data_IF_143708796871
#
_entry.id   IF_143708796871
#
_cell.length_a   1.000
_cell.length_b   1.000
_cell.length_c   1.000
_cell.angle_alpha   90.00
_cell.angle_beta   90.00
_cell.angle_gamma   90.00
#
_symmetry.space_group_name_H-M   'P 1'
#
loop_
_entity.id
_entity.type
_entity.pdbx_description
1 polymer ?
#
# COMPACT_ATOMS: atom_id res chain seq x y z
N UNK A 1 28.50 50.44 -5.34
CA UNK A 1 28.30 49.14 -4.97
C UNK A 1 28.34 48.45 -3.71
N UNK A 2 29.28 49.30 -2.86
CA UNK A 2 29.79 49.24 -1.28
C UNK A 2 28.35 49.33 -0.91
N UNK A 3 28.09 50.85 -1.06
CA UNK A 3 27.00 51.53 -0.32
C UNK A 3 25.38 50.87 -0.62
N UNK A 4 25.24 49.78 -1.42
CA UNK A 4 23.91 49.01 -1.37
C UNK A 4 24.32 47.42 -1.00
N UNK A 5 25.11 47.16 -0.68
CA UNK A 5 25.28 45.99 0.34
C UNK A 5 25.35 46.53 1.44
N UNK A 6 25.89 47.80 1.94
CA UNK A 6 25.31 48.12 3.47
C UNK A 6 23.99 48.19 3.62
N UNK A 7 23.55 49.00 2.50
CA UNK A 7 21.79 48.42 2.71
C UNK A 7 21.38 47.95 2.86
N UNK A 8 21.65 46.34 2.06
CA UNK A 8 21.00 45.28 2.46
C UNK A 8 20.96 44.78 3.53
N UNK A 9 22.59 44.84 4.45
CA UNK A 9 23.06 44.26 5.71
C UNK A 9 21.92 44.70 6.86
N UNK A 10 21.44 46.38 6.48
CA UNK A 10 20.83 46.91 7.60
C UNK A 10 19.08 46.19 7.80
N UNK A 11 18.85 46.17 6.50
CA UNK A 11 17.50 45.17 6.14
C UNK A 11 17.46 44.10 6.50
N UNK A 12 18.61 43.47 6.38
CA UNK A 12 18.72 42.01 7.16
C UNK A 12 18.88 42.03 8.40
N UNK A 13 19.45 42.79 8.74
CA UNK A 13 19.20 43.00 10.50
C UNK A 13 18.14 43.06 11.53
N UNK A 14 17.73 44.10 10.43
CA UNK A 14 15.86 44.54 10.99
C UNK A 14 14.84 43.67 10.69
N UNK A 15 15.36 42.87 9.59
CA UNK A 15 14.37 41.78 9.62
C UNK A 15 14.58 40.54 10.29
N UNK A 16 15.73 40.45 10.59
CA UNK A 16 16.09 39.01 11.81
C UNK A 16 16.60 39.81 13.12
N UNK A 17 15.45 39.48 14.06
CA UNK A 17 15.41 39.84 15.50
C UNK A 17 16.77 39.29 15.81
N UNK A 18 17.36 39.65 17.03
CA UNK A 18 18.64 39.28 17.73
C UNK A 18 18.70 37.76 18.09
N UNK A 19 19.19 37.04 18.20
CA UNK A 19 19.02 35.25 18.70
C UNK A 19 19.63 35.32 20.13
N UNK A 20 18.53 34.83 20.83
CA UNK A 20 18.87 34.78 22.13
C UNK A 20 19.88 34.28 22.31
N UNK A 21 21.40 34.37 23.03
CA UNK A 21 22.44 34.15 22.72
C UNK A 21 22.71 33.16 24.65
N UNK A 22 21.48 33.24 24.89
CA UNK A 22 21.29 31.90 26.41
C UNK A 22 21.83 30.82 26.31
N UNK A 23 22.56 30.46 27.19
CA UNK A 23 22.78 28.63 27.25
C UNK A 23 21.69 27.96 26.93
N UNK A 24 20.67 28.20 27.22
CA UNK A 24 18.85 27.81 27.00
C UNK A 24 18.25 27.61 25.76
N UNK A 25 19.37 28.72 24.83
CA UNK A 25 18.47 28.48 23.78
C UNK A 25 18.01 27.51 22.50
N UNK A 26 19.43 26.48 22.96
CA UNK A 26 19.46 25.34 22.23
C UNK A 26 18.74 24.56 22.49
N UNK A 27 18.69 24.06 23.51
CA UNK A 27 17.86 23.11 24.89
C UNK A 27 16.35 23.44 24.07
N UNK A 28 15.35 24.67 24.49
CA UNK A 28 14.54 25.28 24.25
C UNK A 28 13.93 25.15 22.60
N UNK A 29 14.96 25.27 21.96
CA UNK A 29 14.45 25.42 20.03
C UNK A 29 14.25 23.78 20.04
N UNK A 30 15.35 23.20 20.41
CA UNK A 30 15.17 21.48 19.91
C UNK A 30 13.78 21.25 20.80
N UNK A 31 13.40 21.39 21.85
CA UNK A 31 11.94 21.06 22.55
C UNK A 31 10.84 21.68 21.55
N UNK A 32 10.99 22.46 21.10
CA UNK A 32 9.98 22.86 19.87
C UNK A 32 10.14 22.00 18.61
N UNK A 33 11.08 21.96 18.05
CA UNK A 33 11.19 20.96 16.63
C UNK A 33 10.50 19.91 17.14
N UNK A 34 11.27 18.94 18.55
CA UNK A 34 10.47 17.69 18.67
C UNK A 34 9.08 17.94 19.22
N UNK A 35 8.55 18.70 19.77
CA UNK A 35 6.99 18.90 20.08
C UNK A 35 6.50 19.05 18.57
N UNK A 36 6.69 19.61 17.45
CA UNK A 36 6.34 19.80 16.39
C UNK A 36 6.05 18.34 15.63
N UNK A 37 7.18 17.43 15.44
CA UNK A 37 7.61 16.54 14.71
C UNK A 37 6.63 15.25 15.17
N UNK A 38 6.68 15.07 17.02
CA UNK A 38 5.73 14.14 17.39
C UNK A 38 4.49 14.41 16.90
N UNK A 39 3.86 16.01 17.52
CA UNK A 39 2.55 16.20 16.73
C UNK A 39 2.02 15.92 15.20
N UNK A 40 2.91 15.89 14.36
CA UNK A 40 2.64 15.69 13.02
C UNK A 40 2.80 13.77 12.40
N UNK A 41 4.13 13.48 13.50
CA UNK A 41 3.89 11.87 13.36
C UNK A 41 2.46 10.87 13.85
N UNK A 42 1.97 11.78 15.00
CA UNK A 42 0.99 11.18 15.50
C UNK A 42 0.18 11.19 14.75
N UNK A 43 -0.53 12.33 14.06
CA UNK A 43 -1.44 12.29 13.12
C UNK A 43 -1.44 11.69 11.76
N UNK A 44 -0.35 11.01 11.22
CA UNK A 44 -0.28 10.16 10.25
C UNK A 44 -0.04 9.03 10.67
N UNK A 45 0.48 8.64 11.96
CA UNK A 45 -0.07 7.18 12.50
C UNK A 45 -1.06 7.05 13.19
N UNK A 46 -2.25 7.64 12.74
CA UNK A 46 -3.53 7.78 13.47
C UNK A 46 -4.39 7.38 12.21
N UNK A 47 -3.95 8.16 10.85
CA UNK A 47 -4.63 7.86 9.57
C UNK A 47 -4.14 6.76 8.94
N UNK A 48 -2.44 6.25 9.18
CA UNK A 48 -2.42 4.85 8.78
C UNK A 48 -3.04 3.68 9.06
N UNK A 49 -3.07 4.05 10.61
CA UNK A 49 -4.12 3.02 11.49
C UNK A 49 -5.32 2.79 10.78
N UNK A 50 -6.04 3.66 10.59
CA UNK A 50 -7.98 3.89 10.25
C UNK A 50 -7.68 3.28 8.74
N UNK A 51 -6.62 3.62 8.10
CA UNK A 51 -6.59 2.76 6.73
C UNK A 51 -6.35 1.60 7.03
N UNK A 52 -5.49 0.88 7.63
CA UNK A 52 -5.36 -0.32 7.65
C UNK A 52 -6.83 -0.91 8.88
N UNK A 53 -7.51 -0.23 9.20
CA UNK A 53 -8.22 -1.58 9.79
C UNK A 53 -9.20 -1.49 8.69
N UNK A 54 -10.19 -0.12 7.67
CA UNK A 54 -10.96 -0.28 6.58
C UNK A 54 -10.06 -1.41 5.96
N UNK A 55 -8.98 -1.41 5.51
CA UNK A 55 -8.63 -2.75 4.39
C UNK A 55 -8.95 -3.69 5.07
N UNK A 56 -8.58 -3.81 6.43
CA UNK A 56 -9.23 -5.30 6.98
C UNK A 56 -10.24 -5.58 7.04
N UNK A 57 -11.35 -4.82 7.28
CA UNK A 57 -12.81 -4.46 7.44
C UNK A 57 -12.74 -4.99 5.64
N UNK A 58 -12.72 -4.33 4.91
CA UNK A 58 -13.19 -4.42 3.67
C UNK A 58 -12.82 -5.99 2.86
N UNK A 59 -11.52 -6.46 2.71
CA UNK A 59 -10.75 -7.87 3.17
C UNK A 59 -11.80 -8.77 3.43
N UNK A 60 -12.52 -8.53 4.98
CA UNK A 60 -13.21 -9.25 5.87
C UNK A 60 -14.70 -9.69 4.65
N UNK A 61 -14.87 -8.22 4.22
CA UNK A 61 -16.41 -8.26 3.88
C UNK A 61 -16.20 -8.87 2.55
N UNK A 62 -15.13 -8.65 1.75
CA UNK A 62 -14.52 -9.46 0.59
C UNK A 62 -14.76 -10.65 0.43
N UNK A 63 -14.22 -11.27 1.70
CA UNK A 63 -14.29 -12.76 2.09
C UNK A 63 -15.70 -13.85 2.20
N UNK A 64 -15.93 -12.72 3.03
CA UNK A 64 -17.50 -12.96 3.19
C UNK A 64 -18.59 -13.58 2.11
N UNK A 65 -18.46 -12.80 1.46
CA UNK A 65 -19.62 -12.25 -0.09
C UNK A 65 -18.99 -13.36 -1.03
N UNK A 66 -17.69 -13.50 -1.13
CA UNK A 66 -16.89 -13.90 -2.63
C UNK A 66 -16.68 -15.15 -2.18
N UNK A 67 -16.68 -15.24 -1.41
CA UNK A 67 -16.12 -17.34 -0.73
C UNK A 67 -17.63 -17.92 -1.46
N UNK A 68 -19.06 -17.72 -0.48
CA UNK A 68 -19.99 -18.63 -1.07
C UNK A 68 -20.33 -18.17 -2.42
N UNK A 69 -20.12 -17.51 -2.80
CA UNK A 69 -20.51 -16.78 -4.46
C UNK A 69 -19.59 -18.09 -5.22
N UNK A 70 -17.94 -18.02 -5.20
CA UNK A 70 -17.17 -19.27 -6.04
C UNK A 70 -17.83 -20.85 -5.09
N UNK A 71 -18.41 -20.64 -4.72
CA UNK A 71 -18.70 -22.35 -3.97
C UNK A 71 -19.51 -22.95 -4.47
N UNK A 72 -20.29 -21.80 -5.33
CA UNK A 72 -21.76 -22.83 -5.98
C UNK A 72 -21.35 -23.45 -7.38
N UNK A 73 -19.96 -23.09 -7.96
CA UNK A 73 -19.52 -23.85 -9.05
C UNK A 73 -18.16 -24.67 -9.51
N UNK A 74 -18.01 -24.41 -8.50
CA UNK A 74 -16.12 -24.84 -8.72
C UNK A 74 -15.42 -25.85 -7.50
N UNK A 75 -16.39 -26.41 -6.47
CA UNK A 75 -15.56 -27.71 -4.93
C UNK A 75 -15.10 -28.55 -5.63
N UNK A 76 -15.63 -29.08 -6.80
CA UNK A 76 -15.36 -30.18 -7.58
C UNK A 76 -14.68 -30.68 -8.37
N UNK A 77 -13.65 -29.39 -9.23
CA UNK A 77 -12.62 -30.00 -10.21
C UNK A 77 -11.34 -29.98 -9.40
N UNK A 78 -11.51 -31.33 -8.43
CA UNK A 78 -10.35 -31.70 -8.14
C UNK A 78 -9.51 -32.60 -9.25
N UNK A 79 -9.36 -32.42 -10.45
CA UNK A 79 -9.19 -33.26 -11.53
C UNK A 79 -7.50 -32.69 -11.50
N UNK A 80 -6.61 -33.88 -11.76
CA UNK A 80 -5.43 -33.62 -11.88
C UNK A 80 -5.54 -32.94 -14.06
N UNK A 81 -4.31 -31.98 -13.83
CA UNK A 81 -4.39 -31.37 -15.46
C UNK A 81 -4.48 -32.43 -16.35
N UNK A 82 -4.24 -33.88 -16.14
CA UNK A 82 -4.40 -35.23 -16.81
C UNK A 82 -5.95 -35.45 -17.29
N UNK A 83 -6.70 -35.18 -16.19
CA UNK A 83 -8.13 -35.53 -16.15
C UNK A 83 -9.04 -34.56 -16.71
N UNK A 84 -8.96 -33.29 -16.95
CA UNK A 84 -9.16 -32.74 -17.34
C UNK A 84 -8.81 -32.62 -19.13
N UNK A 85 -7.71 -32.57 -19.58
CA UNK A 85 -7.54 -33.82 -21.13
C UNK A 85 -8.03 -34.67 -21.00
N UNK A 86 -8.40 -35.51 -20.64
CA UNK A 86 -8.95 -37.05 -20.72
C UNK A 86 -10.34 -37.02 -21.01
N UNK A 87 -10.97 -35.81 -20.57
CA UNK A 87 -12.45 -35.37 -20.17
C UNK A 87 -13.00 -34.65 -21.90
N UNK A 88 -11.72 -34.29 -22.26
CA UNK A 88 -12.23 -33.34 -23.57
C UNK A 88 -11.72 -34.29 -24.64
N UNK A 89 -10.94 -35.74 -24.48
CA UNK A 89 -10.23 -36.24 -25.44
C UNK A 89 -11.31 -37.89 -25.24
N UNK A 90 -12.67 -37.60 -24.98
CA UNK A 90 -13.17 -39.19 -24.48
C UNK A 90 -13.99 -39.76 -25.83
N UNK A 91 -13.16 -40.63 -25.90
CA UNK A 91 -13.32 -41.77 -26.98
C UNK A 91 -13.22 -41.88 -28.50
N UNK A 92 -13.14 -40.37 -29.02
CA UNK A 92 -13.22 -40.53 -30.58
C UNK A 92 -12.00 -41.53 -30.97
N UNK A 93 -10.93 -41.46 -30.47
CA UNK A 93 -9.64 -42.66 -30.81
C UNK A 93 -10.19 -43.67 -30.70
N UNK A 94 -11.12 -44.07 -29.90
CA UNK A 94 -11.44 -45.52 -29.85
C UNK A 94 -12.55 -46.19 -30.66
N UNK A 95 -13.15 -45.17 -30.83
CA UNK A 95 -14.17 -45.49 -32.27
C UNK A 95 -13.43 -45.89 -33.66
N UNK A 96 -12.54 -44.68 -33.81
CA UNK A 96 -12.09 -44.56 -35.24
C UNK A 96 -11.28 -45.90 -35.32
N UNK A 97 -10.06 -46.16 -33.95
CA UNK A 97 -9.39 -47.88 -34.48
C UNK A 97 -10.91 -48.92 -34.62
N UNK A 98 -11.75 -48.79 -33.41
CA UNK A 98 -12.60 -50.01 -33.81
C UNK A 98 -13.15 -50.08 -35.24
N UNK A 99 -13.46 -48.83 -35.89
CA UNK A 99 -14.30 -48.88 -37.02
C UNK A 99 -13.03 -49.64 -38.20
N UNK A 100 -11.50 -49.15 -38.00
CA UNK A 100 -11.00 -49.11 -39.07
C UNK A 100 -10.11 -51.38 -38.88
N UNK A 101 -10.74 -51.82 -37.58
CA UNK A 101 -10.36 -52.71 -37.70
C UNK A 101 -11.20 -54.31 -38.36
N UNK A 102 -12.63 -53.62 -38.76
CA UNK A 102 -13.85 -54.00 -39.07
C UNK A 102 -13.63 -53.83 -40.57
N UNK A 103 -12.71 -53.57 -41.09
CA UNK A 103 -12.54 -53.52 -42.78
C UNK A 103 -11.89 -54.22 -43.14
#
# INVERSE_FOLDING_TARGET
MKDRLDALWVEYREATPDTDASPNFMPQLWQKIEARRVETTSVFRRLAQICVMASIALALVMSVVLIPRGNNDEVFYSGTYVDALAAEHSNDYVDVLSAADLR
#
